data_IF_773078784729
#
_entry.id   IF_773078784729
#
_cell.length_a   1.000
_cell.length_b   1.000
_cell.length_c   1.000
_cell.angle_alpha   90.00
_cell.angle_beta   90.00
_cell.angle_gamma   90.00
#
_symmetry.space_group_name_H-M   'P 1'
#
loop_
_entity.id
_entity.type
_entity.pdbx_description
1 polymer ?
#
# COMPACT_ATOMS: atom_id res chain seq x y z
N UNK A 1 20.88 21.21 3.56
CA UNK A 1 22.25 20.90 2.85
C UNK A 1 22.16 21.01 1.35
N UNK A 2 22.35 22.41 0.20
CA UNK A 2 21.87 22.48 -0.94
C UNK A 2 23.27 23.00 -1.73
N UNK A 3 24.17 22.74 -1.50
CA UNK A 3 25.38 23.46 -2.29
C UNK A 3 26.39 22.52 -3.49
N UNK A 4 25.57 21.40 -3.28
CA UNK A 4 25.75 19.90 -4.80
C UNK A 4 25.05 20.30 -5.96
N UNK A 5 23.81 20.62 -5.44
CA UNK A 5 22.84 19.80 -6.81
C UNK A 5 23.36 20.97 -7.76
N UNK A 6 23.88 22.50 -8.03
CA UNK A 6 23.95 22.90 -9.30
C UNK A 6 25.24 22.60 -10.12
N UNK A 7 26.63 21.98 -9.49
CA UNK A 7 27.27 21.46 -10.74
C UNK A 7 27.33 19.88 -11.06
N UNK A 8 26.48 19.03 -10.49
CA UNK A 8 26.16 18.29 -11.10
C UNK A 8 24.93 18.03 -12.49
N UNK A 9 24.37 19.07 -11.73
CA UNK A 9 23.36 19.32 -13.12
C UNK A 9 23.66 19.67 -14.54
N UNK A 10 24.67 20.38 -14.71
CA UNK A 10 25.30 20.96 -15.69
C UNK A 10 26.22 19.82 -17.01
N UNK A 11 26.84 18.60 -15.58
CA UNK A 11 27.18 17.35 -15.94
C UNK A 11 25.94 16.74 -16.17
N UNK A 12 24.92 16.68 -15.54
CA UNK A 12 24.04 15.65 -15.97
C UNK A 12 23.00 15.80 -17.22
N UNK A 13 22.99 17.16 -17.51
CA UNK A 13 22.55 18.12 -18.99
C UNK A 13 23.29 17.90 -19.82
N UNK A 14 24.50 17.81 -19.65
CA UNK A 14 25.74 17.34 -20.93
C UNK A 14 25.19 15.54 -21.54
N UNK A 15 25.32 14.80 -19.96
CA UNK A 15 24.81 13.35 -21.09
C UNK A 15 23.74 13.37 -21.19
N UNK A 16 22.81 13.79 -20.76
CA UNK A 16 20.85 13.48 -21.67
C UNK A 16 21.24 13.95 -22.90
N UNK A 17 22.37 15.47 -23.29
CA UNK A 17 22.56 15.69 -24.72
C UNK A 17 23.00 14.51 -25.44
N UNK A 18 24.21 13.97 -25.32
CA UNK A 18 25.01 12.35 -25.77
C UNK A 18 23.87 11.37 -25.94
N UNK A 19 22.82 11.18 -25.62
CA UNK A 19 21.46 9.97 -25.53
C UNK A 19 20.99 11.01 -26.29
N UNK A 20 20.88 12.32 -26.78
CA UNK A 20 19.57 12.75 -28.20
C UNK A 20 18.49 13.06 -27.48
N UNK A 21 18.45 13.31 -26.28
CA UNK A 21 17.02 13.16 -25.21
C UNK A 21 16.51 14.53 -26.11
N UNK A 22 14.97 15.25 -26.51
CA UNK A 22 14.12 15.80 -26.89
C UNK A 22 13.63 16.36 -25.65
N UNK A 23 13.28 17.68 -25.53
CA UNK A 23 12.12 18.36 -24.83
C UNK A 23 10.75 17.95 -25.10
N UNK A 24 10.24 17.26 -24.24
CA UNK A 24 8.73 17.27 -24.78
C UNK A 24 7.96 18.23 -23.71
N UNK A 25 6.81 19.17 -24.52
CA UNK A 25 5.98 20.01 -23.74
C UNK A 25 4.80 19.85 -23.57
N UNK A 26 4.18 20.71 -22.78
CA UNK A 26 3.05 20.09 -21.90
C UNK A 26 2.13 18.86 -21.12
N UNK A 27 3.47 18.55 -20.30
CA UNK A 27 3.13 17.32 -19.64
C UNK A 27 2.53 18.24 -18.10
N UNK A 28 1.72 17.40 -18.03
CA UNK A 28 0.80 17.84 -16.89
C UNK A 28 1.75 17.21 -15.74
N UNK A 29 1.47 16.09 -15.75
CA UNK A 29 1.69 14.72 -14.30
C UNK A 29 2.78 13.67 -14.88
N UNK A 30 3.66 13.22 -14.65
CA UNK A 30 4.38 12.10 -14.22
C UNK A 30 4.32 11.15 -12.87
N UNK A 31 3.69 10.31 -13.36
CA UNK A 31 3.30 9.02 -11.74
C UNK A 31 4.43 7.84 -12.12
N UNK A 32 5.24 7.53 -11.02
CA UNK A 32 6.27 6.26 -11.03
C UNK A 32 5.07 5.37 -10.14
N UNK A 33 4.40 4.59 -10.27
CA UNK A 33 4.08 3.85 -9.39
C UNK A 33 4.95 2.28 -8.85
N UNK A 34 4.94 2.51 -7.82
CA UNK A 34 5.89 1.51 -7.13
C UNK A 34 5.24 0.45 -6.34
N UNK A 35 5.57 -1.23 -6.78
CA UNK A 35 5.15 -2.09 -5.54
C UNK A 35 4.37 -2.05 -4.46
N UNK A 36 5.29 -1.25 -3.93
CA UNK A 36 4.32 -1.20 -2.28
C UNK A 36 3.10 0.00 -2.10
N UNK A 37 2.80 0.08 -3.32
CA UNK A 37 1.23 0.84 -3.31
C UNK A 37 1.61 2.63 -3.41
N UNK A 38 2.81 3.08 -3.20
CA UNK A 38 3.20 4.28 -3.49
C UNK A 38 3.20 5.00 -4.76
N UNK A 39 3.27 6.12 -4.92
CA UNK A 39 3.65 6.87 -6.15
C UNK A 39 3.96 8.01 -5.85
N UNK A 40 5.75 8.00 -6.58
CA UNK A 40 6.08 9.43 -6.96
C UNK A 40 5.28 10.39 -8.08
N UNK A 41 4.70 11.24 -7.34
CA UNK A 41 3.99 12.22 -8.46
C UNK A 41 4.88 13.46 -8.75
N UNK A 42 4.72 13.52 -9.91
CA UNK A 42 5.37 14.93 -10.68
C UNK A 42 4.05 15.86 -11.21
N UNK A 43 3.71 17.49 -10.32
CA UNK A 43 2.78 18.16 -10.99
C UNK A 43 3.99 18.90 -12.10
N UNK A 44 2.96 19.07 -13.34
CA UNK A 44 3.60 19.83 -14.55
C UNK A 44 5.44 20.21 -14.44
N UNK A 45 6.25 18.67 -14.61
CA UNK A 45 7.38 18.46 -14.35
C UNK A 45 8.09 18.64 -16.00
N UNK A 46 9.28 19.20 -16.20
CA UNK A 46 10.21 19.16 -17.35
C UNK A 46 10.39 17.37 -17.47
N UNK A 47 10.34 17.46 -18.76
CA UNK A 47 10.38 15.64 -19.57
C UNK A 47 11.14 16.03 -20.43
N UNK A 48 12.42 15.23 -20.65
CA UNK A 48 13.27 15.21 -21.88
C UNK A 48 13.14 13.36 -22.26
N UNK A 49 12.98 13.29 -23.30
CA UNK A 49 12.86 11.37 -23.74
C UNK A 49 13.84 11.84 -24.56
N UNK A 50 14.35 10.26 -24.95
CA UNK A 50 14.59 9.29 -26.33
C UNK A 50 14.14 8.57 -26.55
N UNK A 51 13.44 8.70 -27.45
CA UNK A 51 12.41 7.27 -27.49
C UNK A 51 13.04 6.02 -28.55
N UNK A 52 14.35 6.41 -28.79
CA UNK A 52 15.20 5.67 -29.88
C UNK A 52 16.09 4.80 -28.55
N UNK A 53 16.30 5.40 -27.37
CA UNK A 53 16.83 4.91 -26.41
C UNK A 53 16.08 4.42 -25.40
N UNK A 54 14.71 4.25 -25.21
CA UNK A 54 13.61 4.03 -24.47
C UNK A 54 14.38 4.92 -22.78
N UNK A 55 14.76 6.27 -22.86
CA UNK A 55 15.36 6.99 -22.04
C UNK A 55 13.98 7.97 -21.73
N UNK A 56 14.14 8.28 -20.47
CA UNK A 56 13.00 9.06 -19.97
C UNK A 56 13.75 10.05 -18.93
N UNK A 57 13.76 11.33 -18.78
CA UNK A 57 14.32 11.82 -17.52
C UNK A 57 13.77 13.42 -17.47
N UNK A 58 12.98 13.03 -16.15
CA UNK A 58 11.91 13.50 -15.90
C UNK A 58 12.73 14.57 -14.44
N UNK A 59 12.48 15.52 -14.61
CA UNK A 59 13.00 16.90 -13.52
C UNK A 59 11.84 17.75 -12.67
N UNK A 60 11.72 17.84 -11.97
CA UNK A 60 10.67 18.41 -11.04
C UNK A 60 10.37 18.12 -9.40
N UNK A 61 9.43 19.40 -9.01
CA UNK A 61 9.14 18.38 -7.67
C UNK A 61 8.46 16.93 -7.55
N UNK A 62 9.28 16.37 -6.70
CA UNK A 62 8.69 15.13 -6.47
C UNK A 62 7.96 14.42 -5.18
N UNK A 63 6.27 14.29 -5.05
CA UNK A 63 5.75 14.21 -4.18
C UNK A 63 5.80 13.13 -3.82
N UNK A 64 6.06 12.14 -2.91
CA UNK A 64 5.34 10.43 -2.75
C UNK A 64 4.20 10.80 -2.17
N UNK A 65 3.10 10.06 -2.48
CA UNK A 65 1.50 10.04 -2.32
C UNK A 65 1.21 8.82 -2.42
N UNK A 66 0.14 8.44 -1.49
CA UNK A 66 -0.33 6.56 -1.34
C UNK A 66 -1.19 6.49 -2.68
N UNK A 67 -1.54 5.53 -3.27
CA UNK A 67 -1.81 5.58 -5.14
C UNK A 67 -3.32 5.27 -4.21
N UNK A 68 -4.09 5.56 -3.17
CA UNK A 68 -5.17 5.40 -2.76
C UNK A 68 -5.74 6.91 -2.46
N UNK A 69 -4.82 8.24 -2.36
CA UNK A 69 -4.92 9.50 -2.30
C UNK A 69 -5.05 10.02 -3.55
N UNK A 70 -4.52 8.83 -4.78
CA UNK A 70 -5.20 9.90 -6.12
C UNK A 70 -6.01 9.06 -6.87
N UNK A 71 -6.62 8.69 -6.10
CA UNK A 71 -8.47 7.76 -7.14
C UNK A 71 -9.38 9.13 -6.77
N UNK A 72 -9.99 8.77 -8.02
CA UNK A 72 -10.60 8.02 -8.91
C UNK A 72 -9.37 8.01 -10.31
N UNK A 73 -8.48 9.52 -10.19
CA UNK A 73 -8.21 9.64 -11.48
C UNK A 73 -6.78 8.74 -11.93
N UNK A 74 -5.98 8.15 -10.86
CA UNK A 74 -5.10 7.46 -11.44
C UNK A 74 -5.82 6.03 -12.10
N UNK A 75 -6.83 6.01 -11.66
CA UNK A 75 -7.45 4.08 -12.04
C UNK A 75 -6.93 4.58 -13.85
N UNK A 76 -7.01 5.73 -14.56
CA UNK A 76 -6.66 5.35 -16.09
C UNK A 76 -5.33 5.40 -16.28
N UNK A 77 -4.86 5.78 -15.57
CA UNK A 77 -3.08 5.19 -15.91
C UNK A 77 -2.61 4.06 -15.70
N UNK A 78 -3.28 3.17 -14.42
CA UNK A 78 -3.10 1.91 -14.04
C UNK A 78 -3.54 1.03 -14.81
N UNK A 79 -3.00 -0.07 -15.20
CA UNK A 79 -3.25 -1.43 -16.13
C UNK A 79 -3.87 -2.39 -15.14
N UNK A 80 -4.50 -3.42 -15.49
CA UNK A 80 -4.86 -4.23 -15.13
C UNK A 80 -4.21 -4.89 -13.74
N UNK A 81 -2.88 -5.14 -13.80
CA UNK A 81 -1.82 -5.65 -13.22
C UNK A 81 -1.90 -4.57 -12.25
N UNK A 82 -1.20 -3.38 -12.03
CA UNK A 82 -1.17 -2.36 -11.03
C UNK A 82 -3.00 -2.42 -10.01
N UNK A 83 -3.93 -2.61 -10.55
CA UNK A 83 -4.84 -2.52 -9.67
C UNK A 83 -5.07 -4.05 -9.23
N UNK A 84 -4.69 -5.13 -9.66
CA UNK A 84 -4.56 -6.05 -8.53
C UNK A 84 -3.49 -5.95 -6.91
N UNK A 85 -2.70 -5.28 -7.68
CA UNK A 85 -1.91 -5.14 -6.47
C UNK A 85 -2.21 -3.70 -5.58
N UNK A 86 -3.22 -2.74 -6.35
CA UNK A 86 -3.63 -1.96 -5.41
C UNK A 86 -4.59 -3.13 -4.53
N UNK A 87 -5.91 -3.22 -5.46
CA UNK A 87 -6.86 -4.00 -4.54
C UNK A 87 -6.32 -5.28 -3.30
N UNK A 88 -5.00 -5.96 -3.87
CA UNK A 88 -4.66 -6.71 -2.72
C UNK A 88 -3.99 -5.62 -1.66
N UNK A 89 -3.23 -4.58 -1.74
CA UNK A 89 -2.77 -3.47 -0.81
C UNK A 89 -3.81 -3.00 0.28
N UNK A 90 -4.66 -2.61 -0.16
CA UNK A 90 -6.25 -1.83 0.20
C UNK A 90 -6.76 -3.14 0.92
N UNK A 91 -7.13 -4.23 0.59
CA UNK A 91 -7.65 -5.59 1.35
C UNK A 91 -6.63 -5.82 2.60
N UNK A 92 -5.51 -5.75 2.78
CA UNK A 92 -4.50 -5.71 3.63
C UNK A 92 -4.91 -4.50 4.64
N UNK A 93 -4.69 -3.71 4.29
CA UNK A 93 -5.22 -2.05 4.95
C UNK A 93 -6.57 -2.23 5.22
N UNK A 94 -7.55 -2.72 4.68
CA UNK A 94 -8.95 -2.57 5.08
C UNK A 94 -9.17 -3.55 6.24
N UNK A 95 -8.25 -4.49 6.11
CA UNK A 95 -8.67 -5.90 7.19
C UNK A 95 -8.21 -5.67 8.69
N UNK A 96 -7.12 -4.24 8.52
CA UNK A 96 -6.81 -3.84 10.07
C UNK A 96 -7.55 -2.76 10.62
N UNK A 97 -8.76 -2.25 9.53
CA UNK A 97 -10.05 -1.39 9.86
C UNK A 97 -11.02 -2.37 10.57
N UNK A 98 -11.26 -3.45 9.92
CA UNK A 98 -12.70 -4.92 10.10
C UNK A 98 -12.29 -6.15 10.88
N UNK A 99 -10.94 -5.77 12.04
CA UNK A 99 -10.83 -6.37 13.10
C UNK A 99 -11.05 -5.89 13.98
N UNK A 100 -11.93 -4.62 14.18
CA UNK A 100 -12.73 -4.08 15.65
C UNK A 100 -14.14 -3.54 15.32
N UNK A 101 -15.20 -4.55 14.70
CA UNK A 101 -16.03 -4.15 15.16
C UNK A 101 -16.86 -5.37 16.35
N UNK A 102 -17.23 -4.37 17.39
CA UNK A 102 -17.79 -5.34 18.74
C UNK A 102 -16.97 -5.55 19.68
N UNK A 103 -16.68 -5.51 20.80
CA UNK A 103 -17.71 -5.85 21.92
C UNK A 103 -18.54 -4.25 22.40
N UNK A 104 -19.32 -4.35 22.01
CA UNK A 104 -20.48 -3.60 22.83
C UNK A 104 -20.76 -3.20 24.69
N UNK A 105 -20.85 -2.12 25.13
CA UNK A 105 -21.34 -1.68 26.05
C UNK A 105 -22.13 -0.50 26.27
N UNK A 106 -23.24 -0.23 25.60
CA UNK A 106 -24.34 0.37 25.68
C UNK A 106 -25.20 -0.15 26.73
N UNK A 107 -25.02 0.17 28.15
CA UNK A 107 -26.04 -0.87 28.68
C UNK A 107 -27.28 0.19 28.75
N UNK A 108 -28.13 -0.29 27.95
CA UNK A 108 -29.85 -0.52 27.91
C UNK A 108 -30.59 -1.23 29.41
N UNK A 109 -31.20 -0.19 30.21
CA UNK A 109 -31.82 -0.79 31.42
C UNK A 109 -32.79 -1.16 31.07
N UNK A 110 -33.63 -2.44 30.74
CA UNK A 110 -34.98 -2.50 30.14
C UNK A 110 -35.63 -3.65 31.70
N UNK A 111 -36.32 -3.38 32.28
CA UNK A 111 -37.16 -3.65 33.60
C UNK A 111 -38.04 -5.39 33.47
N UNK A 112 -37.54 -5.62 34.77
CA UNK A 112 -38.02 -7.03 34.68
C UNK A 112 -39.55 -7.22 34.60
N UNK A 113 -40.61 -7.71 34.07
CA UNK A 113 -41.32 -9.04 34.31
C UNK A 113 -41.16 -10.05 33.11
N UNK A 114 -41.48 -11.13 34.00
CA UNK A 114 -42.06 -11.75 34.20
C UNK A 114 -42.59 -13.10 32.86
N UNK A 115 -41.60 -14.65 32.90
CA UNK A 115 -42.76 -15.68 32.62
C UNK A 115 -42.15 -16.93 32.20
N UNK A 116 -41.89 -17.70 33.23
CA UNK A 116 -41.65 -19.23 32.71
C UNK A 116 -41.74 -20.39 31.35
N UNK A 117 -40.65 -21.10 31.69
CA UNK A 117 -41.03 -22.07 30.75
C UNK A 117 -40.40 -22.87 29.79
N UNK A 118 -39.36 -23.83 29.60
CA UNK A 118 -39.98 -24.80 29.13
C UNK A 118 -38.06 -25.03 27.87
N UNK A 119 -37.69 -26.17 27.82
CA UNK A 119 -37.13 -26.57 26.96
C UNK A 119 -37.08 -27.12 25.87
N UNK A 120 -36.30 -27.42 24.47
CA UNK A 120 -36.42 -27.92 23.70
C UNK A 120 -35.32 -27.35 22.12
N UNK A 121 -34.09 -27.73 22.35
CA UNK A 121 -33.40 -28.24 21.39
C UNK A 121 -33.67 -27.32 20.23
N UNK A 122 -32.67 -26.75 19.04
CA UNK A 122 -32.10 -26.14 18.00
C UNK A 122 -30.34 -26.91 17.88
N UNK A 123 -30.16 -27.38 16.98
CA UNK A 123 -28.90 -27.80 16.31
C UNK A 123 -28.04 -26.98 15.74
N UNK A 124 -26.98 -26.57 16.41
CA UNK A 124 -25.79 -26.20 15.69
C UNK A 124 -25.40 -26.64 15.53
N UNK A 125 -24.79 -27.28 14.36
CA UNK A 125 -23.29 -27.62 13.20
C UNK A 125 -22.66 -26.35 13.30
N UNK A 126 -21.54 -26.29 14.72
CA UNK A 126 -20.43 -25.15 13.33
C UNK A 126 -19.10 -25.91 14.13
N UNK A 127 -18.48 -26.35 13.28
CA UNK A 127 -16.83 -27.17 13.30
C UNK A 127 -16.22 -25.87 13.44
N UNK A 128 -15.66 -25.58 15.39
CA UNK A 128 -14.83 -24.86 15.48
C UNK A 128 -13.20 -25.64 14.64
N UNK A 129 -13.15 -24.52 13.87
CA UNK A 129 -11.79 -24.66 13.26
C UNK A 129 -10.70 -24.87 14.19
N UNK A 130 -10.10 -26.51 14.68
CA UNK A 130 -9.38 -26.92 15.59
C UNK A 130 -7.50 -25.67 15.49
N UNK A 131 -8.00 -24.75 16.04
CA UNK A 131 -6.36 -23.98 16.14
C UNK A 131 -5.70 -24.69 17.52
N UNK A 132 -4.31 -25.49 17.13
CA UNK A 132 -3.72 -26.11 18.38
C UNK A 132 -3.05 -24.92 18.54
N UNK A 133 -2.66 -25.42 20.06
CA UNK A 133 -2.47 -23.84 20.92
C UNK A 133 -0.80 -24.33 20.63
N UNK A 134 -0.21 -23.32 20.26
CA UNK A 134 0.62 -22.56 20.23
C UNK A 134 1.63 -23.07 21.47
N UNK A 135 2.41 -24.34 21.15
CA UNK A 135 3.19 -24.81 22.35
C UNK A 135 4.47 -23.80 23.00
N UNK A 136 4.28 -23.04 23.72
CA UNK A 136 5.22 -22.42 24.47
C UNK A 136 6.71 -22.77 25.27
N UNK A 137 7.41 -24.02 24.16
CA UNK A 137 8.32 -24.08 24.55
C UNK A 137 9.17 -24.38 23.04
N UNK A 138 9.48 -23.59 22.61
CA UNK A 138 10.47 -22.97 21.64
C UNK A 138 11.72 -22.59 21.81
N UNK A 139 11.84 -22.06 23.22
CA UNK A 139 13.24 -21.30 24.30
C UNK A 139 14.21 -22.51 24.41
N UNK A 140 13.83 -24.08 24.52
CA UNK A 140 14.69 -24.86 25.13
C UNK A 140 15.63 -25.91 23.89
N UNK A 141 15.04 -25.17 22.51
CA UNK A 141 15.90 -25.91 21.41
C UNK A 141 17.27 -25.64 21.26
N UNK A 142 17.85 -24.63 22.25
CA UNK A 142 19.45 -23.85 21.99
C UNK A 142 20.35 -23.86 23.00
N UNK A 143 20.37 -24.85 23.53
CA UNK A 143 21.28 -25.49 24.70
C UNK A 143 21.59 -26.89 24.46
N UNK A 144 22.25 -27.39 23.28
CA UNK A 144 22.76 -28.52 23.30
C UNK A 144 23.19 -28.39 21.88
N UNK A 145 24.51 -27.83 21.46
CA UNK A 145 26.11 -28.74 21.91
C UNK A 145 26.98 -27.74 21.13
N UNK A 146 27.73 -26.89 21.78
CA UNK A 146 29.14 -26.24 21.43
C UNK A 146 29.66 -26.83 22.44
N UNK A 147 31.21 -27.95 22.17
CA UNK A 147 32.12 -28.02 22.84
C UNK A 147 31.70 -29.96 23.04
#
# INVERSE_FOLDING_TARGET
SSRTATTDDKKLQSSLKKLTVNNIPGIEEVNMIKEDGSVIHFNNPKVQASLAANTFAVTGHAETKQITEMLPGILNQLGAESLTHLKRLASVQSAMDFCFPSSSSKHIEVSHSEQSGGAGACAADDEDDDVPDLVENFDEASKAEVV
#
